data_IF_240485462204
#
_entry.id   IF_240485462204
#
_cell.length_a   1.000
_cell.length_b   1.000
_cell.length_c   1.000
_cell.angle_alpha   90.00
_cell.angle_beta   90.00
_cell.angle_gamma   90.00
#
_symmetry.space_group_name_H-M   'P 1'
#
loop_
_entity.id
_entity.type
_entity.pdbx_description
1 polymer ?
#
# COMPACT_ATOMS: atom_id res chain seq x y z
N UNK A 1 -40.82 25.96 31.05
CA UNK A 1 -40.54 25.32 29.70
C UNK A 1 -39.49 25.98 28.97
N UNK A 2 -39.10 26.99 29.58
CA UNK A 2 -38.16 28.12 29.17
C UNK A 2 -36.59 27.50 29.99
N UNK A 3 -36.78 26.88 31.13
CA UNK A 3 -35.75 26.44 32.08
C UNK A 3 -34.95 25.34 31.81
N UNK A 4 -34.96 24.69 30.99
CA UNK A 4 -34.66 23.56 30.59
C UNK A 4 -33.10 23.66 29.22
N UNK A 5 -33.50 24.95 28.57
CA UNK A 5 -32.68 25.01 27.28
C UNK A 5 -30.78 25.59 27.88
N UNK A 6 -31.06 26.30 29.31
CA UNK A 6 -29.47 26.83 29.64
C UNK A 6 -29.13 25.58 30.38
N UNK A 7 -29.36 24.63 30.87
CA UNK A 7 -28.60 23.85 31.36
C UNK A 7 -27.49 23.23 30.63
N UNK A 8 -27.65 23.25 29.22
CA UNK A 8 -26.92 22.27 28.70
C UNK A 8 -25.63 23.44 28.03
N UNK A 9 -25.66 24.58 28.28
CA UNK A 9 -24.42 25.24 27.62
C UNK A 9 -23.19 25.15 28.12
N UNK A 10 -23.34 25.09 29.69
CA UNK A 10 -21.98 24.88 30.89
C UNK A 10 -21.85 22.87 30.98
N UNK A 11 -21.30 22.43 30.08
CA UNK A 11 -20.05 21.46 30.54
C UNK A 11 -19.30 21.19 29.03
N UNK A 12 -18.16 21.94 28.64
CA UNK A 12 -17.10 21.33 28.13
C UNK A 12 -16.30 23.00 28.15
N UNK A 13 -15.91 23.41 28.83
CA UNK A 13 -14.22 24.47 28.87
C UNK A 13 -13.39 23.74 28.25
N UNK A 14 -12.39 23.90 27.84
CA UNK A 14 -11.21 23.31 26.96
C UNK A 14 -10.40 22.53 28.32
N UNK A 15 -9.68 21.35 27.96
CA UNK A 15 -8.84 21.05 27.90
C UNK A 15 -7.82 21.55 26.64
N UNK A 16 -6.83 21.90 26.97
CA UNK A 16 -5.54 22.63 26.02
C UNK A 16 -4.81 21.39 26.06
N UNK A 17 -4.94 20.38 24.83
CA UNK A 17 -3.79 20.07 24.05
C UNK A 17 -3.92 20.30 22.62
N UNK A 18 -2.75 21.32 22.34
CA UNK A 18 -2.59 21.91 21.25
C UNK A 18 -2.24 20.36 20.49
N UNK A 19 -2.31 20.53 19.04
CA UNK A 19 -1.64 19.99 18.30
C UNK A 19 -2.13 20.69 16.84
N UNK A 20 -1.17 21.08 16.15
CA UNK A 20 -1.66 21.45 15.05
C UNK A 20 -1.93 20.71 13.82
N UNK A 21 -2.32 20.89 12.63
CA UNK A 21 -2.36 19.96 11.62
C UNK A 21 -4.12 19.05 11.78
N UNK A 22 -4.66 19.01 10.72
CA UNK A 22 -5.01 19.22 9.52
C UNK A 22 -5.70 20.08 8.59
N UNK A 23 -5.55 20.75 7.90
CA UNK A 23 -6.47 21.86 7.06
C UNK A 23 -7.59 20.85 6.06
N UNK A 24 -8.49 21.09 6.01
CA UNK A 24 -9.32 20.50 4.80
C UNK A 24 -9.40 21.65 3.88
N UNK A 25 -9.07 21.15 2.48
CA UNK A 25 -8.79 21.73 1.59
C UNK A 25 -10.22 22.41 0.80
N UNK A 26 -11.21 22.43 1.17
CA UNK A 26 -12.34 23.34 0.76
C UNK A 26 -11.88 24.96 2.11
N UNK A 27 -11.90 26.21 1.42
CA UNK A 27 -11.50 27.02 2.10
C UNK A 27 -13.27 27.72 2.78
N UNK A 28 -13.67 27.09 3.48
CA UNK A 28 -15.30 27.75 3.81
C UNK A 28 -15.60 28.20 5.12
N UNK A 29 -16.22 28.47 5.46
CA UNK A 29 -16.62 29.09 7.08
C UNK A 29 -17.48 27.65 7.63
N UNK A 30 -16.47 27.35 9.08
CA UNK A 30 -16.72 26.28 9.91
C UNK A 30 -18.04 27.06 10.52
N UNK A 31 -18.85 25.81 10.52
CA UNK A 31 -20.72 25.75 11.23
C UNK A 31 -20.82 25.09 12.50
N UNK A 32 -20.88 25.29 13.23
CA UNK A 32 -21.80 23.92 14.62
C UNK A 32 -22.84 23.61 14.13
N UNK A 33 -22.82 22.82 13.88
CA UNK A 33 -24.23 21.51 13.30
C UNK A 33 -24.77 20.74 13.86
N UNK A 34 -25.98 20.28 14.22
CA UNK A 34 -26.76 19.59 14.48
C UNK A 34 -26.19 18.19 14.34
N UNK A 35 -26.50 17.16 14.34
CA UNK A 35 -26.38 15.81 14.11
C UNK A 35 -27.59 15.20 13.87
N UNK A 36 -28.02 14.63 12.98
CA UNK A 36 -29.46 14.13 13.38
C UNK A 36 -29.40 12.70 13.91
N UNK A 37 -30.27 12.27 14.62
CA UNK A 37 -30.54 10.96 15.22
C UNK A 37 -30.12 9.91 15.00
N UNK A 38 -30.16 9.65 13.22
CA UNK A 38 -29.83 8.35 12.39
C UNK A 38 -28.61 7.96 12.16
N UNK A 39 -27.68 9.26 12.20
CA UNK A 39 -26.17 9.06 11.86
C UNK A 39 -25.41 8.35 13.34
N UNK A 40 -24.94 7.17 12.90
CA UNK A 40 -23.99 6.47 13.89
C UNK A 40 -23.07 7.23 14.58
N UNK A 41 -22.87 7.92 15.88
CA UNK A 41 -21.83 8.77 15.93
C UNK A 41 -20.42 8.10 16.38
N UNK A 42 -20.73 6.68 16.63
CA UNK A 42 -19.11 5.81 16.41
C UNK A 42 -18.39 6.01 15.33
N UNK A 43 -19.11 6.36 14.07
CA UNK A 43 -18.72 6.35 12.95
C UNK A 43 -18.25 7.12 12.39
N UNK A 44 -18.36 8.29 13.41
CA UNK A 44 -17.67 9.75 12.95
C UNK A 44 -16.26 10.35 13.45
N UNK A 45 -15.60 9.56 12.44
CA UNK A 45 -13.67 10.59 12.63
C UNK A 45 -13.65 11.58 12.07
N UNK A 46 -12.67 12.75 12.87
CA UNK A 46 -12.05 13.39 11.79
C UNK A 46 -11.43 13.48 10.99
N UNK A 47 -11.63 14.28 10.08
CA UNK A 47 -11.48 13.83 8.20
C UNK A 47 -12.34 12.71 6.94
N UNK A 48 -13.53 12.78 7.84
CA UNK A 48 -14.74 11.90 7.12
C UNK A 48 -15.30 12.70 6.45
N UNK A 49 -15.35 12.61 5.14
CA UNK A 49 -16.23 13.23 4.53
C UNK A 49 -18.02 13.15 5.17
N UNK A 50 -18.91 14.55 5.27
CA UNK A 50 -20.08 14.34 5.81
C UNK A 50 -20.65 15.01 4.28
N UNK A 51 -22.02 14.41 4.79
CA UNK A 51 -22.87 14.63 4.03
C UNK A 51 -23.95 15.81 4.98
N UNK A 52 -24.25 17.07 4.33
CA UNK A 52 -24.78 17.99 4.93
C UNK A 52 -25.88 18.97 4.23
N UNK A 53 -27.36 18.97 5.26
CA UNK A 53 -28.79 19.24 4.64
C UNK A 53 -27.84 21.18 4.00
N UNK A 54 -28.12 21.08 3.03
CA UNK A 54 -28.04 23.08 2.51
C UNK A 54 -28.61 23.79 3.11
N UNK A 55 -29.47 23.21 3.50
CA UNK A 55 -30.56 24.24 4.18
C UNK A 55 -31.15 24.67 5.80
N UNK A 56 -30.02 23.58 6.49
CA UNK A 56 -30.43 23.29 7.78
C UNK A 56 -29.14 23.37 8.15
N UNK A 57 -27.53 23.05 7.47
CA UNK A 57 -26.82 22.88 7.78
C UNK A 57 -26.72 21.66 9.27
N UNK A 58 -27.45 20.99 8.79
CA UNK A 58 -27.24 19.50 9.54
C UNK A 58 -26.44 18.44 9.65
N UNK A 59 -26.14 17.42 9.88
CA UNK A 59 -25.61 16.07 9.43
C UNK A 59 -26.52 14.96 8.91
N UNK A 60 -26.09 14.90 8.16
CA UNK A 60 -27.49 13.88 7.21
C UNK A 60 -27.26 12.32 7.37
N UNK A 61 -25.47 12.43 6.82
CA UNK A 61 -24.95 10.92 6.67
C UNK A 61 -23.19 11.11 6.72
N UNK A 62 -22.74 10.04 6.45
CA UNK A 62 -21.75 10.05 6.50
C UNK A 62 -21.30 9.40 4.71
N UNK A 63 -20.37 10.30 3.88
CA UNK A 63 -19.81 9.82 2.71
C UNK A 63 -19.07 8.74 2.88
N UNK A 64 -19.66 7.51 2.55
CA UNK A 64 -18.94 6.01 2.55
C UNK A 64 -18.15 5.70 1.42
N UNK A 65 -16.76 5.56 0.80
CA UNK A 65 -15.81 5.44 -0.12
C UNK A 65 -15.19 7.21 -0.36
N UNK A 66 -14.67 7.93 0.36
CA UNK A 66 -13.81 8.73 0.07
C UNK A 66 -11.98 7.84 -0.36
N UNK A 67 -12.73 7.16 -1.44
CA UNK A 67 -11.28 6.65 -2.13
C UNK A 67 -10.86 7.88 -3.26
N UNK A 68 -9.48 8.61 -2.64
CA UNK A 68 -9.16 9.50 -3.54
C UNK A 68 -8.76 8.76 -4.52
N UNK A 69 -9.32 10.31 -5.96
CA UNK A 69 -9.30 9.19 -7.46
C UNK A 69 -8.38 9.04 -7.27
N UNK A 70 -6.94 9.49 -7.03
CA UNK A 70 -5.54 8.86 -7.09
C UNK A 70 -5.43 7.98 -7.00
N UNK A 71 -5.93 6.58 -6.02
CA UNK A 71 -5.90 5.80 -5.62
C UNK A 71 -6.28 4.69 -6.71
N UNK A 72 -7.59 5.63 -7.49
CA UNK A 72 -8.16 4.81 -8.52
C UNK A 72 -7.25 4.52 -9.65
N UNK A 73 -6.10 5.11 -9.70
CA UNK A 73 -4.81 4.56 -10.27
C UNK A 73 -4.22 3.53 -10.20
N UNK A 74 -4.15 2.96 -8.65
CA UNK A 74 -4.04 1.52 -7.84
C UNK A 74 -4.85 0.47 -8.66
N UNK A 75 -4.21 -0.20 -10.14
CA UNK A 75 -5.26 -0.99 -10.76
C UNK A 75 -5.14 -2.14 -9.65
N UNK A 76 -6.61 -2.68 -8.98
CA UNK A 76 -7.17 -3.05 -8.41
C UNK A 76 -7.87 -4.44 -9.29
N UNK A 77 -6.42 -5.15 -9.80
CA UNK A 77 -6.98 -6.50 -10.48
C UNK A 77 -7.20 -7.85 -9.23
N UNK A 78 -8.45 -8.07 -9.84
CA UNK A 78 -9.28 -9.10 -9.09
C UNK A 78 -8.64 -10.35 -10.10
N UNK A 79 -7.08 -11.24 -9.44
CA UNK A 79 -6.89 -12.58 -10.28
C UNK A 79 -6.23 -12.07 -11.52
N UNK A 80 -5.22 -12.38 -12.01
CA UNK A 80 -4.91 -11.83 -13.56
C UNK A 80 -4.96 -13.52 -13.75
N UNK A 81 -4.94 -13.81 -15.31
CA UNK A 81 -4.79 -14.60 -15.81
C UNK A 81 -3.48 -15.68 -15.47
N UNK A 82 -2.42 -15.60 -15.54
CA UNK A 82 -1.37 -15.80 -15.73
C UNK A 82 -1.11 -17.03 -14.54
N UNK A 83 -0.87 -18.25 -14.66
CA UNK A 83 -0.56 -19.20 -14.02
C UNK A 83 0.64 -19.40 -14.04
N UNK A 84 1.41 -20.33 -12.90
CA UNK A 84 2.89 -21.17 -12.75
C UNK A 84 2.90 -21.78 -13.97
N UNK A 85 1.86 -22.84 -14.84
CA UNK A 85 2.04 -23.68 -15.67
C UNK A 85 2.51 -22.48 -17.17
N UNK A 86 2.20 -21.11 -17.15
CA UNK A 86 2.84 -20.11 -17.89
C UNK A 86 4.12 -19.74 -18.14
N UNK A 87 4.28 -20.35 -16.84
CA UNK A 87 6.29 -19.61 -16.45
C UNK A 87 7.45 -20.90 -16.93
N UNK A 88 7.73 -20.53 -17.95
CA UNK A 88 9.08 -21.96 -18.64
C UNK A 88 10.28 -21.60 -17.67
N UNK A 89 10.50 -22.48 -16.42
CA UNK A 89 11.39 -22.95 -15.97
C UNK A 89 11.68 -21.71 -14.83
N UNK A 90 12.71 -21.57 -14.38
CA UNK A 90 12.80 -21.10 -13.04
C UNK A 90 12.19 -21.39 -11.69
N UNK A 91 12.05 -22.69 -11.88
CA UNK A 91 11.51 -23.79 -10.47
C UNK A 91 11.95 -23.18 -9.00
N UNK A 92 13.39 -23.00 -9.11
CA UNK A 92 13.89 -22.58 -8.04
C UNK A 92 13.29 -21.01 -7.17
N UNK A 93 13.12 -20.24 -8.17
CA UNK A 93 12.52 -19.05 -7.98
C UNK A 93 10.89 -19.03 -7.61
N UNK A 94 10.72 -19.91 -8.29
CA UNK A 94 9.06 -20.06 -8.38
C UNK A 94 8.97 -20.54 -6.67
N UNK A 95 9.62 -21.51 -6.04
CA UNK A 95 9.29 -22.11 -5.16
C UNK A 95 9.99 -21.33 -3.56
N UNK A 96 10.72 -19.91 -3.68
CA UNK A 96 11.20 -18.96 -3.13
C UNK A 96 9.71 -18.21 -3.17
N UNK A 97 9.35 -17.43 -4.14
CA UNK A 97 8.38 -16.98 -3.96
C UNK A 97 6.93 -17.66 -3.32
N UNK A 98 6.65 -18.44 -3.68
CA UNK A 98 5.81 -19.28 -2.79
C UNK A 98 5.81 -19.43 -1.07
N UNK A 99 6.96 -19.91 -0.96
CA UNK A 99 7.47 -20.14 0.26
C UNK A 99 7.44 -18.49 1.06
N UNK A 100 7.34 -17.48 0.34
CA UNK A 100 7.18 -15.87 1.19
C UNK A 100 6.15 -15.53 0.80
N UNK A 101 5.37 -15.77 0.49
CA UNK A 101 3.76 -15.66 -0.30
C UNK A 101 3.00 -16.00 -0.04
N UNK A 102 2.74 -17.48 -0.72
CA UNK A 102 1.41 -18.37 -0.94
C UNK A 102 1.75 -19.05 0.66
N UNK A 103 2.93 -19.44 1.27
CA UNK A 103 3.14 -20.38 2.29
C UNK A 103 2.13 -19.52 3.63
N UNK A 104 2.50 -18.81 3.82
CA UNK A 104 1.65 -17.72 4.78
C UNK A 104 0.51 -17.50 5.16
N UNK A 105 0.12 -17.38 3.73
CA UNK A 105 -1.60 -17.27 3.40
C UNK A 105 -2.11 -18.65 3.48
N UNK A 106 -1.82 -19.85 3.09
CA UNK A 106 -2.60 -20.55 2.67
C UNK A 106 -2.53 -21.79 4.52
N UNK A 107 -1.23 -21.46 4.89
CA UNK A 107 -0.74 -22.34 6.19
C UNK A 107 -0.21 -21.30 7.20
N UNK A 108 -1.16 -20.54 7.81
CA UNK A 108 -0.64 -19.66 8.98
C UNK A 108 0.24 -20.44 10.13
N UNK A 109 -0.68 -21.56 10.55
CA UNK A 109 -0.85 -22.25 11.80
C UNK A 109 0.50 -22.87 11.63
N UNK A 110 1.21 -23.09 10.71
CA UNK A 110 2.93 -23.54 11.02
C UNK A 110 3.86 -22.04 11.18
N UNK A 111 3.74 -21.29 11.04
CA UNK A 111 4.59 -20.03 11.69
C UNK A 111 4.49 -20.04 12.94
N UNK A 112 2.76 -19.97 13.28
CA UNK A 112 2.39 -19.98 14.80
C UNK A 112 2.72 -20.92 15.99
N UNK A 113 2.84 -22.64 15.25
CA UNK A 113 3.47 -23.10 15.84
C UNK A 113 5.31 -23.49 16.11
N UNK A 114 6.23 -22.80 15.25
CA UNK A 114 7.38 -22.41 15.29
C UNK A 114 7.46 -21.47 15.59
N UNK A 115 6.67 -20.14 15.89
CA UNK A 115 7.06 -19.22 16.78
C UNK A 115 7.76 -18.37 15.83
N UNK A 116 7.80 -18.31 14.74
CA UNK A 116 8.58 -17.25 13.92
C UNK A 116 7.21 -16.32 12.89
N UNK A 117 7.95 -15.32 12.57
CA UNK A 117 6.83 -13.97 11.91
C UNK A 117 7.31 -14.84 10.71
N UNK A 118 5.86 -14.15 10.13
CA UNK A 118 6.40 -14.59 8.13
C UNK A 118 7.43 -13.87 7.69
N UNK A 119 7.80 -13.94 6.67
CA UNK A 119 8.61 -12.68 5.74
C UNK A 119 7.60 -11.54 5.88
N UNK A 120 8.05 -10.48 5.55
CA UNK A 120 7.25 -9.54 5.31
C UNK A 120 7.03 -8.77 3.71
N UNK A 121 8.40 -9.04 3.16
CA UNK A 121 8.82 -8.36 1.94
C UNK A 121 9.37 -9.01 1.67
N UNK A 122 9.33 -9.16 -0.36
CA UNK A 122 10.04 -9.85 -1.24
C UNK A 122 10.55 -8.84 -2.22
N UNK A 123 11.71 -8.64 -2.99
CA UNK A 123 12.38 -7.91 -3.55
C UNK A 123 12.72 -9.28 -4.95
N UNK A 124 12.34 -8.90 -6.19
CA UNK A 124 12.85 -9.64 -7.00
C UNK A 124 13.40 -8.55 -7.96
N UNK A 125 14.83 -8.75 -8.22
CA UNK A 125 15.99 -8.56 -9.00
C UNK A 125 16.29 -9.43 -10.05
N UNK A 126 16.77 -8.41 -11.43
CA UNK A 126 17.32 -9.10 -12.60
C UNK A 126 17.57 -8.21 -13.45
N UNK A 127 17.78 -8.90 -15.02
CA UNK A 127 17.60 -8.15 -16.28
C UNK A 127 16.21 -7.98 -16.94
N UNK A 128 16.30 -6.93 -17.23
CA UNK A 128 14.34 -6.38 -18.08
C UNK A 128 14.03 -8.18 -18.69
N UNK A 129 12.71 -8.47 -18.86
CA UNK A 129 12.48 -9.31 -19.78
C UNK A 129 12.62 -10.57 -19.26
N UNK A 130 13.05 -10.82 -17.86
CA UNK A 130 13.10 -12.02 -16.95
C UNK A 130 12.17 -12.82 -16.66
N UNK A 131 10.99 -12.07 -16.19
CA UNK A 131 9.46 -12.19 -16.29
C UNK A 131 8.97 -12.03 -14.85
N UNK A 132 9.41 -11.15 -14.06
CA UNK A 132 9.43 -10.86 -12.36
C UNK A 132 7.71 -9.97 -12.40
N UNK A 133 7.62 -9.47 -13.38
CA UNK A 133 6.44 -9.16 -13.22
C UNK A 133 5.15 -10.18 -13.51
N UNK A 134 5.71 -10.92 -14.26
CA UNK A 134 4.48 -12.36 -14.61
C UNK A 134 4.70 -13.20 -13.70
N UNK A 135 6.10 -13.73 -12.88
CA UNK A 135 6.22 -14.20 -11.71
C UNK A 135 5.12 -13.79 -10.50
N UNK A 136 4.71 -12.47 -10.04
CA UNK A 136 4.16 -11.61 -9.45
C UNK A 136 2.30 -11.33 -9.82
N UNK A 137 2.25 -11.61 -10.66
CA UNK A 137 1.00 -12.26 -11.13
C UNK A 137 0.50 -13.33 -11.02
N UNK A 138 1.41 -14.15 -11.31
CA UNK A 138 0.79 -15.75 -11.20
C UNK A 138 1.02 -16.23 -9.50
N UNK A 139 1.36 -15.92 -8.85
CA UNK A 139 1.35 -15.54 -7.67
C UNK A 139 0.20 -14.95 -6.63
N UNK A 140 -0.35 -13.79 -7.69
CA UNK A 140 -1.65 -13.16 -7.55
C UNK A 140 -3.14 -14.58 -7.50
N UNK A 141 -2.80 -14.84 -8.83
CA UNK A 141 -3.54 -15.65 -9.13
C UNK A 141 -3.78 -17.03 -8.04
N UNK A 142 -2.74 -17.34 -8.04
CA UNK A 142 -2.57 -18.83 -7.09
C UNK A 142 -3.36 -18.37 -6.06
N UNK A 143 -2.77 -17.35 -5.10
CA UNK A 143 -3.45 -16.99 -3.73
C UNK A 143 -4.37 -16.49 -3.47
N UNK A 144 -5.44 -16.13 -4.56
CA UNK A 144 -6.89 -15.43 -4.33
C UNK A 144 -7.11 -14.31 -4.17
N UNK A 145 -5.67 -13.57 -3.73
CA UNK A 145 -5.68 -12.32 -2.92
C UNK A 145 -5.86 -11.23 -3.67
N UNK A 146 -6.00 -9.98 -3.03
CA UNK A 146 -6.54 -9.12 -4.07
C UNK A 146 -5.00 -8.66 -3.92
N UNK A 147 -4.63 -8.44 -5.23
CA UNK A 147 -3.24 -7.82 -6.60
C UNK A 147 -3.99 -5.98 -6.65
N UNK A 148 -2.79 -5.55 -5.83
CA UNK A 148 -2.54 -4.29 -5.77
C UNK A 148 -1.37 -3.53 -6.63
N UNK A 149 -1.01 -3.71 -7.66
CA UNK A 149 -0.23 -2.88 -8.97
C UNK A 149 0.11 -1.88 -8.92
N UNK A 150 1.27 -1.39 -8.37
CA UNK A 150 1.68 -0.03 -8.31
C UNK A 150 2.78 0.11 -9.38
N UNK A 151 3.35 1.06 -10.17
CA UNK A 151 4.40 1.61 -10.98
C UNK A 151 5.14 2.10 -10.82
N UNK A 152 6.52 2.19 -9.63
CA UNK A 152 6.96 3.02 -9.06
C UNK A 152 7.53 4.68 -9.37
N UNK A 153 7.19 4.89 -10.71
CA UNK A 153 7.19 5.88 -11.51
C UNK A 153 5.86 6.78 -11.34
N UNK A 154 4.92 5.98 -11.69
CA UNK A 154 3.67 6.61 -10.38
C UNK A 154 3.41 6.98 -9.01
N UNK A 155 4.31 6.94 -8.33
CA UNK A 155 4.91 7.80 -6.71
C UNK A 155 5.29 8.89 -7.06
N UNK A 156 5.96 9.22 -8.08
CA UNK A 156 6.24 10.56 -8.36
C UNK A 156 5.88 11.66 -8.61
N UNK A 157 5.29 12.35 -7.95
CA UNK A 157 3.97 13.50 -8.25
C UNK A 157 4.57 15.02 -8.24
N UNK A 158 4.07 16.18 -9.26
CA UNK A 158 4.36 17.01 -9.58
C UNK A 158 4.34 17.98 -8.16
N UNK A 159 3.69 17.70 -7.28
CA UNK A 159 3.13 18.14 -6.14
C UNK A 159 3.59 17.77 -4.85
N UNK A 160 4.57 18.61 -4.01
CA UNK A 160 4.63 18.35 -2.69
C UNK A 160 3.70 18.12 -1.90
N UNK A 161 4.11 16.92 -1.43
CA UNK A 161 3.52 16.02 -0.44
C UNK A 161 2.19 14.58 -0.98
N UNK A 162 2.50 15.65 -2.29
CA UNK A 162 0.76 14.15 -2.60
C UNK A 162 1.67 12.83 -2.39
N UNK A 163 3.11 12.85 -3.08
CA UNK A 163 3.54 11.21 -2.85
C UNK A 163 3.23 10.59 -2.23
N UNK A 164 4.06 10.97 -0.67
CA UNK A 164 3.75 10.58 0.63
C UNK A 164 2.34 10.07 1.19
N UNK A 165 1.36 10.84 0.49
CA UNK A 165 0.19 10.85 0.49
C UNK A 165 -0.55 9.43 -0.17
N UNK A 166 -0.32 9.16 -1.23
CA UNK A 166 -0.52 8.21 -2.11
C UNK A 166 -0.22 7.00 -1.72
N UNK A 167 1.58 6.98 -1.19
CA UNK A 167 1.80 6.18 -0.25
C UNK A 167 0.93 5.31 0.66
N UNK A 168 0.21 6.37 2.03
CA UNK A 168 -0.29 5.70 3.14
C UNK A 168 -2.04 5.75 2.47
N UNK A 169 -1.88 6.05 1.56
CA UNK A 169 -3.85 6.01 0.88
C UNK A 169 -3.41 4.37 0.35
N UNK A 170 -2.71 4.07 -0.28
CA UNK A 170 -1.84 2.53 -0.98
C UNK A 170 -2.32 1.67 0.17
N UNK A 171 -1.74 2.21 1.09
CA UNK A 171 -1.72 0.64 2.21
C UNK A 171 -2.57 0.69 2.85
N UNK A 172 -3.64 2.13 3.03
CA UNK A 172 -4.66 1.47 3.80
C UNK A 172 -5.62 1.12 2.94
N UNK A 173 -5.87 0.97 1.68
CA UNK A 173 -6.28 0.02 0.84
C UNK A 173 -6.25 -1.19 0.56
N UNK A 174 -4.72 -1.09 0.81
CA UNK A 174 -4.20 -2.66 0.86
C UNK A 174 -4.94 -3.33 2.58
N UNK A 175 -4.95 -2.56 3.35
CA UNK A 175 -5.72 -3.17 4.54
C UNK A 175 -6.59 -3.70 4.50
N UNK A 176 -7.44 -2.51 4.43
CA UNK A 176 -9.25 -2.38 3.74
C UNK A 176 -9.63 -3.85 3.28
N UNK A 177 -8.68 -4.13 2.05
CA UNK A 177 -8.65 -5.49 1.48
C UNK A 177 -8.03 -6.59 1.38
N UNK A 178 -7.61 -6.71 2.44
CA UNK A 178 -7.19 -7.89 3.08
C UNK A 178 -7.41 -8.70 3.33
N UNK A 179 -7.16 -10.36 2.59
CA UNK A 179 -5.61 -10.13 2.47
C UNK A 179 -5.44 -9.93 1.00
N UNK A 180 -4.29 -8.67 0.86
CA UNK A 180 -4.36 -8.45 -0.04
C UNK A 180 -2.30 -8.04 -0.40
N UNK A 181 -1.78 -8.33 -2.04
CA UNK A 181 -0.41 -7.85 -2.00
C UNK A 181 -0.49 -7.33 -2.57
N UNK A 182 0.64 -5.98 -2.29
CA UNK A 182 0.97 -4.83 -3.11
C UNK A 182 2.40 -5.25 -3.88
N UNK A 183 2.54 -5.04 -5.25
CA UNK A 183 3.41 -5.27 -5.97
C UNK A 183 3.58 -3.75 -6.59
N UNK A 184 4.89 -3.31 -6.35
CA UNK A 184 5.69 -1.93 -6.70
C UNK A 184 6.70 -2.90 -7.81
N UNK A 185 6.33 -2.45 -9.26
CA UNK A 185 7.20 -2.48 -10.37
C UNK A 185 8.22 -1.28 -10.26
N UNK A 186 9.12 -1.09 -10.85
CA UNK A 186 10.09 -0.60 -11.31
C UNK A 186 10.57 0.63 -9.74
N UNK A 187 10.90 -0.16 -8.48
CA UNK A 187 10.75 0.59 -7.38
C UNK A 187 12.45 1.35 -7.29
N UNK A 188 12.85 1.20 -8.57
CA UNK A 188 14.40 2.02 -8.89
C UNK A 188 14.01 2.83 -9.42
N UNK A 189 13.15 3.77 -9.91
CA UNK A 189 12.51 5.14 -10.23
C UNK A 189 12.45 5.94 -8.87
N UNK A 190 11.85 5.37 -7.30
CA UNK A 190 12.23 6.46 -6.37
C UNK A 190 13.41 5.89 -5.52
N UNK A 191 13.18 4.39 -5.43
CA UNK A 191 14.41 3.88 -4.54
C UNK A 191 15.90 4.15 -4.42
N UNK A 192 16.22 4.93 -5.83
CA UNK A 192 17.98 5.31 -6.22
C UNK A 192 18.39 6.20 -4.78
N UNK A 193 19.91 5.35 -4.68
CA UNK A 193 20.32 6.47 -3.49
C UNK A 193 20.63 8.06 -4.29
N UNK A 194 19.82 8.50 -3.54
CA UNK A 194 20.41 10.21 -3.63
C UNK A 194 20.86 11.19 -2.54
N UNK A 195 22.04 11.10 -2.38
CA UNK A 195 23.39 11.59 -1.59
C UNK A 195 23.22 13.13 -1.57
N UNK A 196 22.76 13.83 -2.57
CA UNK A 196 22.52 15.40 -2.92
C UNK A 196 21.58 15.67 -3.94
N UNK A 197 20.69 15.66 -2.81
CA UNK A 197 19.13 16.26 -3.37
C UNK A 197 19.62 18.06 -3.55
N UNK A 198 19.93 18.25 -4.52
CA UNK A 198 20.55 19.83 -4.69
C UNK A 198 18.80 20.49 -4.96
N UNK A 199 17.97 19.79 -6.03
CA UNK A 199 17.10 19.96 -6.42
C UNK A 199 15.34 19.94 -5.38
N UNK A 200 14.33 20.67 -5.88
CA UNK A 200 13.17 20.31 -4.66
C UNK A 200 12.63 19.80 -5.38
N UNK A 201 12.64 18.61 -6.19
CA UNK A 201 12.02 17.38 -6.80
C UNK A 201 12.58 16.27 -6.44
N UNK A 202 13.83 16.43 -5.90
CA UNK A 202 14.41 15.21 -5.67
C UNK A 202 14.40 15.29 -4.17
N UNK A 203 13.94 15.95 -3.33
CA UNK A 203 13.86 15.69 -2.14
C UNK A 203 12.06 15.25 -1.84
N UNK A 204 11.38 15.58 -2.62
CA UNK A 204 10.16 15.09 -2.29
C UNK A 204 10.35 13.66 -3.07
N UNK A 205 10.53 12.72 -4.02
CA UNK A 205 11.10 11.51 -4.05
C UNK A 205 12.12 10.64 -2.91
N UNK A 206 12.47 11.73 -1.88
CA UNK A 206 13.66 10.89 -1.03
C UNK A 206 12.29 10.57 0.19
N UNK A 207 11.28 11.64 0.36
CA UNK A 207 10.34 11.93 1.35
C UNK A 207 9.20 11.02 0.97
N UNK A 208 9.23 10.43 -0.38
CA UNK A 208 8.08 9.43 -0.46
C UNK A 208 8.54 8.59 -0.09
N UNK A 209 10.09 8.26 -0.95
CA UNK A 209 10.66 6.51 -0.16
C UNK A 209 10.78 6.40 1.19
N UNK A 210 10.97 7.58 1.98
CA UNK A 210 11.30 7.44 3.34
C UNK A 210 9.57 7.17 4.26
N UNK A 211 8.65 7.72 3.76
CA UNK A 211 7.06 7.30 3.80
C UNK A 211 7.21 5.59 3.33
N UNK A 212 7.48 5.00 2.40
CA UNK A 212 6.90 3.40 1.98
C UNK A 212 7.88 2.86 2.88
N UNK A 213 8.94 3.02 3.33
CA UNK A 213 9.68 2.22 4.35
C UNK A 213 9.23 2.70 6.13
N UNK A 214 9.05 4.15 6.43
CA UNK A 214 7.90 3.75 7.32
C UNK A 214 6.71 3.04 7.38
N UNK A 215 5.92 2.77 5.99
CA UNK A 215 4.84 2.08 6.21
C UNK A 215 5.24 0.95 6.12
N UNK A 216 5.67 0.13 5.72
CA UNK A 216 6.83 -1.00 5.66
C UNK A 216 7.06 -1.25 6.96
N UNK A 217 7.76 -0.71 7.85
CA UNK A 217 8.34 -1.17 9.31
C UNK A 217 6.84 -0.60 10.10
N UNK A 218 5.96 -0.30 10.22
CA UNK A 218 4.67 0.08 11.01
C UNK A 218 3.72 -0.87 11.12
N UNK A 219 3.82 -1.29 9.78
CA UNK A 219 2.80 -3.13 9.46
C UNK A 219 3.42 -3.92 10.80
N UNK A 220 2.15 -4.58 12.04
CA UNK A 220 3.30 -4.95 13.11
C UNK A 220 2.03 -6.32 13.08
N UNK A 221 3.11 -7.50 12.79
CA UNK A 221 3.03 -8.74 13.33
C UNK A 221 1.58 -9.73 12.70
N UNK A 222 0.68 -9.39 12.39
CA UNK A 222 -0.24 -10.14 11.90
C UNK A 222 -0.86 -9.52 10.20
N UNK A 223 -0.60 -8.05 9.55
CA UNK A 223 -0.78 -8.36 8.05
C UNK A 223 -1.13 -9.39 7.18
N UNK A 224 -2.01 -9.51 6.71
CA UNK A 224 -2.23 -10.57 5.66
C UNK A 224 -1.74 -9.88 4.25
N UNK A 225 -0.97 -8.70 4.59
CA UNK A 225 -0.35 -7.62 3.39
C UNK A 225 0.74 -8.07 2.93
N UNK A 226 1.15 -8.70 1.77
CA UNK A 226 1.89 -8.74 1.61
C UNK A 226 2.57 -7.73 0.39
N UNK A 227 4.23 -7.61 0.70
CA UNK A 227 4.60 -6.69 -0.46
C UNK A 227 5.66 -7.52 -1.27
N UNK A 228 5.62 -7.39 -2.60
CA UNK A 228 6.61 -7.41 -3.36
C UNK A 228 7.14 -6.65 -4.47
N UNK A 229 8.25 -6.10 -4.40
CA UNK A 229 9.45 -5.11 -4.89
C UNK A 229 10.25 -5.45 -5.81
N UNK A 230 9.95 -5.18 -7.35
CA UNK A 230 10.56 -6.01 -8.57
C UNK A 230 11.12 -4.13 -9.06
N UNK A 231 12.70 -4.50 -9.14
CA UNK A 231 13.74 -3.57 -9.45
C UNK A 231 14.47 -4.57 -10.99
N UNK A 232 15.01 -3.67 -11.22
CA UNK A 232 16.08 -4.27 -12.42
C UNK A 232 17.48 -3.84 -12.20
N UNK A 233 17.60 -2.92 -10.97
CA UNK A 233 19.45 -2.81 -10.63
C UNK A 233 18.97 -2.69 -8.93
N UNK A 234 19.17 -3.88 -8.24
CA UNK A 234 19.22 -3.67 -6.56
C UNK A 234 20.28 -2.86 -6.36
N UNK A 235 21.39 -2.85 -7.07
CA UNK A 235 22.73 -2.06 -6.39
C UNK A 235 22.38 -0.63 -6.31
N UNK A 236 21.68 0.06 -7.60
CA UNK A 236 21.09 1.76 -6.79
C UNK A 236 20.06 1.71 -5.94
N UNK A 237 19.84 0.96 -5.14
CA UNK A 237 18.20 0.89 -4.04
C UNK A 237 19.56 1.24 -2.70
N UNK A 238 18.72 1.95 -1.98
CA UNK A 238 18.48 2.32 -0.95
C UNK A 238 19.21 1.27 0.32
N UNK A 239 20.23 1.04 0.72
CA UNK A 239 20.34 -0.19 1.66
C UNK A 239 19.37 -0.27 3.00
N UNK A 240 18.85 0.98 3.32
CA UNK A 240 17.46 1.03 4.10
C UNK A 240 16.66 0.28 3.61
N UNK A 241 16.46 0.22 2.86
CA UNK A 241 15.57 -1.05 1.95
C UNK A 241 15.51 -2.45 2.09
N UNK A 242 16.98 -2.51 2.01
CA UNK A 242 17.48 -3.59 1.72
C UNK A 242 17.67 -4.54 3.47
N UNK A 243 17.57 -4.20 4.51
CA UNK A 243 17.69 -4.25 6.14
C UNK A 243 16.47 -4.91 6.75
N UNK A 244 17.60 -6.28 6.77
CA UNK A 244 16.60 -7.18 7.42
C UNK A 244 15.26 -7.16 8.66
N UNK A 245 14.09 -7.72 8.29
CA UNK A 245 12.86 -6.99 8.74
C UNK A 245 12.19 -6.15 7.88
N UNK A 246 12.29 -5.74 7.01
CA UNK A 246 11.66 -4.35 6.21
C UNK A 246 11.77 -5.72 4.90
N UNK A 247 12.57 -6.48 4.13
CA UNK A 247 12.68 -7.02 3.00
C UNK A 247 13.58 -8.35 3.63
N UNK A 248 13.03 -9.35 3.78
CA UNK A 248 13.30 -10.58 3.93
C UNK A 248 14.09 -11.78 2.94
N UNK A 249 13.66 -11.30 1.76
CA UNK A 249 13.81 -11.93 0.76
C UNK A 249 14.28 -11.57 -0.16
N UNK A 250 15.17 -12.04 -1.28
CA UNK A 250 15.60 -11.40 -2.53
C UNK A 250 15.87 -12.46 -3.17
N UNK A 251 15.42 -12.66 -4.49
CA UNK A 251 14.95 -13.65 -5.47
C UNK A 251 15.74 -12.94 -6.58
N UNK A 252 16.92 -13.71 -7.07
CA UNK A 252 17.63 -13.24 -8.06
C UNK A 252 17.27 -14.08 -9.66
N UNK A 253 16.72 -13.60 -10.40
CA UNK A 253 16.53 -14.00 -11.65
C UNK A 253 17.54 -13.60 -12.99
N UNK A 254 18.19 -14.51 -13.39
CA UNK A 254 19.44 -15.00 -14.11
C UNK A 254 18.69 -15.04 -14.74
N UNK A 255 19.60 -14.71 -16.40
CA UNK A 255 19.41 -15.01 -17.53
C UNK A 255 18.56 -16.53 -18.13
N UNK A 256 17.86 -16.80 -18.62
CA UNK A 256 17.73 -18.18 -19.08
C UNK A 256 18.52 -18.59 -19.49
N UNK A 257 18.75 -20.31 -19.39
CA UNK A 257 19.97 -20.95 -19.84
C UNK A 257 19.00 -21.64 -20.72
N UNK A 258 19.97 -22.27 -21.80
CA UNK A 258 19.58 -23.43 -22.84
C UNK A 258 18.16 -24.06 -22.62
N UNK A 259 18.28 -24.84 -21.53
CA UNK A 259 17.44 -25.75 -20.73
C UNK A 259 15.86 -24.81 -20.70
N UNK A 260 16.05 -23.62 -19.73
CA UNK A 260 14.96 -22.74 -20.00
C UNK A 260 14.41 -22.23 -20.80
N UNK A 261 15.18 -21.56 -21.91
CA UNK A 261 14.75 -21.22 -23.33
C UNK A 261 13.89 -22.40 -23.88
N UNK A 262 14.33 -23.60 -23.98
CA UNK A 262 13.43 -24.61 -24.77
C UNK A 262 12.16 -24.99 -23.70
N UNK A 263 11.78 -24.72 -22.43
CA UNK A 263 10.34 -24.48 -21.74
C UNK A 263 9.54 -23.44 -22.17
N UNK A 264 10.80 -22.49 -22.75
CA UNK A 264 9.79 -21.10 -22.70
C UNK A 264 9.14 -21.13 -24.59
N UNK A 265 9.83 -21.36 -25.41
CA UNK A 265 8.89 -21.69 -26.62
C UNK A 265 8.07 -22.25 -26.81
N UNK A 266 7.62 -23.62 -26.50
CA UNK A 266 6.59 -24.23 -26.57
C UNK A 266 5.20 -23.80 -25.87
N UNK A 267 5.63 -22.32 -24.44
CA UNK A 267 4.88 -22.08 -24.00
C UNK A 267 4.05 -20.98 -25.13
N UNK A 268 4.70 -20.04 -25.67
CA UNK A 268 4.47 -19.11 -26.51
C UNK A 268 4.29 -19.57 -28.15
N UNK A 269 4.28 -20.78 -28.87
CA UNK A 269 3.97 -21.22 -29.94
C UNK A 269 2.45 -21.31 -30.03
#
# INVERSE_FOLDING_TARGET
MEEEFVANQERLKPQEDKTEEDRSKSVGPEYYVGILSFVDKDQLEPGCAILMHNKVLSVVGLLQDDVDPMVSVVKVEKAPLESYADIGGLDAQIQENKEAVELPLTHPELYEDIGIKPPKGVILYGEPGTGKTFLAKAVANSTSATFLRVVGSELIQKYLGDGPKLVRELFRVADDLSPSIVFIDEIDAVGMKRYDAHSGGEREIQRTMLELLNQLDGFDSRGDVKVILATNKIESLDPALLRPGRIDRKIEFPLPDIKTRRRIFPIHT
#
